data_IF_028906627410
#
_entry.id   IF_028906627410
#
_cell.length_a   1.000
_cell.length_b   1.000
_cell.length_c   1.000
_cell.angle_alpha   90.00
_cell.angle_beta   90.00
_cell.angle_gamma   90.00
#
_symmetry.space_group_name_H-M   'P 1'
#
loop_
_entity.id
_entity.type
_entity.pdbx_description
1 polymer ?
#
# COMPACT_ATOMS: atom_id res chain seq x y z
N UNK A 1 54.21 21.18 -40.14
CA UNK A 1 52.98 21.15 -40.39
C UNK A 1 52.47 19.67 -39.71
N UNK A 2 53.39 18.75 -40.05
CA UNK A 2 52.85 17.67 -39.65
C UNK A 2 52.66 17.32 -38.77
N UNK A 3 53.59 17.74 -37.34
CA UNK A 3 53.87 17.88 -35.99
C UNK A 3 52.56 18.13 -35.23
N UNK A 4 52.31 19.42 -35.78
CA UNK A 4 51.29 20.14 -35.51
C UNK A 4 49.67 19.99 -35.58
N UNK A 5 49.44 18.99 -36.68
CA UNK A 5 48.66 18.21 -36.83
C UNK A 5 48.02 16.81 -35.86
N UNK A 6 49.62 16.36 -35.53
CA UNK A 6 49.59 15.13 -34.47
C UNK A 6 48.99 15.67 -32.89
N UNK A 7 49.77 17.33 -32.69
CA UNK A 7 49.50 17.48 -31.37
C UNK A 7 48.08 17.63 -31.24
N UNK A 8 47.68 18.62 -32.03
CA UNK A 8 46.04 19.02 -32.33
C UNK A 8 45.56 17.86 -31.78
N UNK A 9 45.47 16.53 -32.32
CA UNK A 9 44.55 15.33 -32.22
C UNK A 9 44.85 14.83 -30.96
N UNK A 10 46.33 14.78 -30.27
CA UNK A 10 46.28 14.31 -29.11
C UNK A 10 45.49 15.05 -27.81
N UNK A 11 45.25 16.40 -27.68
CA UNK A 11 44.96 17.51 -27.09
C UNK A 11 43.66 17.13 -27.82
N UNK A 12 42.84 17.22 -28.77
CA UNK A 12 41.34 17.29 -28.80
C UNK A 12 40.95 15.60 -27.95
N UNK A 13 41.35 13.99 -28.20
CA UNK A 13 41.34 13.03 -27.97
C UNK A 13 41.31 13.32 -25.83
N UNK A 14 42.05 13.99 -25.73
CA UNK A 14 42.24 14.48 -24.26
C UNK A 14 40.87 14.89 -23.28
N UNK A 15 40.23 15.97 -24.19
CA UNK A 15 39.35 16.49 -23.90
C UNK A 15 37.87 15.50 -23.72
N UNK A 16 38.34 14.80 -24.94
CA UNK A 16 36.47 13.82 -24.96
C UNK A 16 36.70 12.86 -23.92
N UNK A 17 37.76 12.78 -23.32
CA UNK A 17 37.93 11.16 -21.91
C UNK A 17 37.17 12.83 -20.81
N UNK A 18 37.31 13.49 -20.35
CA UNK A 18 36.29 13.85 -19.26
C UNK A 18 35.34 14.54 -19.96
N UNK A 19 34.82 14.53 -20.60
CA UNK A 19 32.95 14.64 -20.71
C UNK A 19 32.20 13.74 -20.34
N UNK A 20 32.60 12.31 -20.31
CA UNK A 20 32.50 11.19 -19.77
C UNK A 20 32.27 10.70 -18.56
N UNK A 21 33.00 11.79 -17.30
CA UNK A 21 32.37 11.39 -16.15
C UNK A 21 31.03 12.06 -15.75
N UNK A 22 29.95 11.17 -16.73
CA UNK A 22 28.45 10.82 -16.20
C UNK A 22 28.15 10.22 -14.49
N UNK A 23 28.02 11.40 -13.87
CA UNK A 23 28.03 11.25 -12.12
C UNK A 23 27.40 9.95 -11.89
N UNK A 24 27.68 9.09 -11.73
CA UNK A 24 27.02 7.71 -11.41
C UNK A 24 26.12 8.13 -9.71
N UNK A 25 24.64 8.88 -10.11
CA UNK A 25 23.75 9.36 -9.03
C UNK A 25 22.90 8.30 -8.66
N UNK A 26 24.04 7.44 -7.72
CA UNK A 26 23.07 6.00 -6.69
C UNK A 26 22.04 6.59 -6.54
N UNK A 27 21.11 5.91 -7.57
CA UNK A 27 19.80 6.45 -6.64
C UNK A 27 19.22 4.72 -6.30
N UNK A 28 19.71 5.26 -4.57
CA UNK A 28 19.20 5.02 -3.28
C UNK A 28 17.37 4.84 -3.28
N UNK A 29 17.14 3.54 -4.45
CA UNK A 29 15.71 3.26 -4.08
C UNK A 29 15.29 2.81 -2.64
N UNK A 30 15.19 3.74 -1.48
CA UNK A 30 15.02 3.42 -0.43
C UNK A 30 13.91 2.65 -0.77
N UNK A 31 14.47 0.74 -0.29
CA UNK A 31 13.65 -0.26 0.09
C UNK A 31 11.97 -0.03 0.25
N UNK A 32 11.13 0.46 0.38
CA UNK A 32 10.01 0.50 0.89
C UNK A 32 9.73 -0.53 1.93
N UNK A 33 9.50 -0.48 3.05
CA UNK A 33 9.26 -1.28 4.37
C UNK A 33 8.25 -2.42 3.52
N UNK A 34 8.32 -3.29 3.43
CA UNK A 34 7.29 -4.23 2.65
C UNK A 34 5.89 -4.93 3.15
N UNK A 35 4.90 -3.82 2.29
CA UNK A 35 3.60 -3.22 2.75
C UNK A 35 3.36 -4.96 3.44
N UNK A 36 3.05 -5.01 4.89
CA UNK A 36 2.51 -6.26 5.77
C UNK A 36 1.04 -6.20 5.33
N UNK A 37 0.74 -7.45 4.16
CA UNK A 37 -0.26 -7.72 4.12
C UNK A 37 -1.15 -8.12 5.51
N UNK A 38 -1.78 -6.88 5.75
CA UNK A 38 -2.99 -7.83 6.65
C UNK A 38 -4.32 -8.08 5.81
N UNK A 39 -4.07 -9.18 6.37
CA UNK A 39 -5.30 -10.45 5.83
C UNK A 39 -6.81 -9.07 6.43
N UNK A 40 -7.18 -8.82 5.21
CA UNK A 40 -8.62 -8.04 5.85
C UNK A 40 -9.35 -9.24 6.56
N UNK A 41 -9.69 -9.29 8.01
CA UNK A 41 -10.51 -9.75 8.59
C UNK A 41 -11.72 -9.53 8.09
N UNK A 42 -12.40 -11.08 7.86
CA UNK A 42 -14.02 -10.96 7.33
C UNK A 42 -14.71 -10.43 7.98
N UNK A 43 -15.65 -9.74 7.81
CA UNK A 43 -16.62 -8.65 8.68
C UNK A 43 -17.68 -9.83 8.91
N UNK A 44 -18.53 -9.20 10.19
CA UNK A 44 -19.41 -10.02 10.32
C UNK A 44 -20.62 -9.58 9.73
N UNK A 45 -21.20 -10.75 9.38
CA UNK A 45 -22.44 -10.70 8.64
C UNK A 45 -23.99 -10.25 9.73
N UNK A 46 -24.61 -9.28 9.24
CA UNK A 46 -25.84 -9.09 9.80
C UNK A 46 -27.29 -9.22 9.25
N UNK A 47 -27.98 -10.27 9.02
CA UNK A 47 -29.34 -10.18 8.41
C UNK A 47 -30.41 -9.54 9.24
N UNK A 48 -30.93 -8.63 9.04
CA UNK A 48 -32.13 -8.36 10.00
C UNK A 48 -33.36 -8.47 9.59
N UNK A 49 -34.30 -9.34 9.66
CA UNK A 49 -35.88 -9.50 9.37
C UNK A 49 -36.64 -8.97 10.49
N UNK A 50 -37.71 -7.98 9.78
CA UNK A 50 -38.69 -7.30 10.21
C UNK A 50 -39.80 -8.47 10.14
N UNK A 51 -40.50 -8.87 11.58
CA UNK A 51 -41.91 -9.31 11.55
C UNK A 51 -43.07 -8.52 11.10
N UNK A 52 -44.03 -9.55 10.87
CA UNK A 52 -45.35 -9.23 10.66
C UNK A 52 -45.68 -8.10 11.81
N UNK A 53 -45.35 -8.22 12.93
CA UNK A 53 -46.05 -8.27 14.36
C UNK A 53 -45.01 -7.16 14.52
N UNK A 54 -44.37 -5.70 13.95
CA UNK A 54 -43.20 -5.49 14.10
C UNK A 54 -42.12 -5.31 14.77
N UNK A 55 -41.77 -6.57 14.96
CA UNK A 55 -40.46 -6.98 16.05
C UNK A 55 -39.34 -7.38 14.95
N UNK A 56 -38.55 -6.52 15.30
CA UNK A 56 -37.33 -6.88 14.34
C UNK A 56 -35.82 -8.10 15.03
N UNK A 57 -35.95 -8.46 14.24
CA UNK A 57 -35.01 -10.28 14.43
C UNK A 57 -33.63 -10.15 13.58
N UNK A 58 -32.66 -10.27 14.25
CA UNK A 58 -30.93 -10.11 13.42
C UNK A 58 -30.66 -11.86 13.35
N UNK A 59 -30.06 -12.30 12.39
CA UNK A 59 -29.16 -13.39 13.02
C UNK A 59 -27.32 -12.39 12.63
N UNK A 60 -26.36 -12.87 13.46
CA UNK A 60 -25.14 -12.78 12.91
C UNK A 60 -24.34 -13.66 12.91
N UNK A 61 -23.76 -13.79 11.74
CA UNK A 61 -22.46 -14.83 11.39
C UNK A 61 -21.33 -13.98 11.39
N UNK A 62 -20.46 -14.98 11.38
CA UNK A 62 -18.75 -14.26 11.53
C UNK A 62 -18.15 -15.57 12.08
N UNK A 63 -16.29 -15.45 11.70
CA UNK A 63 -15.41 -15.95 12.16
C UNK A 63 -14.85 -16.09 13.50
N UNK A 64 -14.80 -15.17 14.31
CA UNK A 64 -14.68 -14.51 15.40
C UNK A 64 -16.00 -14.47 16.51
N UNK A 65 -16.25 -15.13 17.89
CA UNK A 65 -17.57 -14.95 18.67
C UNK A 65 -17.19 -13.68 19.53
N UNK A 66 -15.98 -13.19 19.78
CA UNK A 66 -15.99 -12.22 20.33
C UNK A 66 -16.71 -10.59 19.97
N UNK A 67 -16.05 -10.75 17.97
CA UNK A 67 -16.69 -9.52 17.12
C UNK A 67 -18.28 -9.95 17.22
N UNK A 68 -18.82 -11.48 16.89
CA UNK A 68 -20.16 -11.47 17.15
C UNK A 68 -20.94 -10.85 18.61
N UNK A 69 -20.42 -10.56 19.60
CA UNK A 69 -20.99 -10.60 20.79
C UNK A 69 -20.66 -8.98 20.73
N UNK A 70 -19.60 -8.35 20.17
CA UNK A 70 -19.32 -7.15 20.74
C UNK A 70 -20.37 -5.83 19.23
N UNK A 71 -20.40 -6.78 18.54
CA UNK A 71 -21.64 -6.26 17.37
C UNK A 71 -23.03 -6.20 17.48
N UNK A 72 -23.43 -7.46 18.65
CA UNK A 72 -24.92 -7.97 19.13
C UNK A 72 -25.00 -6.37 19.88
N UNK A 73 -24.31 -6.44 20.79
CA UNK A 73 -24.42 -5.22 21.60
C UNK A 73 -24.63 -3.78 21.37
N UNK A 74 -23.59 -3.57 20.08
CA UNK A 74 -23.75 -2.50 19.45
C UNK A 74 -24.84 -2.48 19.13
N UNK A 75 -25.80 -3.15 18.26
CA UNK A 75 -26.96 -3.30 17.72
C UNK A 75 -28.14 -3.22 18.24
N UNK A 76 -28.22 -3.66 19.73
CA UNK A 76 -29.23 -3.58 20.86
C UNK A 76 -29.29 -2.05 20.95
N UNK A 77 -27.81 -1.23 21.26
CA UNK A 77 -27.83 0.07 21.73
C UNK A 77 -28.38 1.15 20.33
N UNK A 78 -28.44 0.73 19.20
CA UNK A 78 -28.53 1.10 18.27
C UNK A 78 -30.58 1.56 17.84
N UNK A 79 -30.53 0.12 17.95
CA UNK A 79 -31.88 0.25 17.61
C UNK A 79 -33.05 -0.08 18.96
N UNK A 80 -32.39 0.54 20.15
CA UNK A 80 -33.29 0.91 21.36
C UNK A 80 -33.90 -0.56 21.96
N UNK A 81 -33.67 -1.36 21.88
CA UNK A 81 -33.97 -2.68 22.27
C UNK A 81 -33.21 -3.11 23.19
N UNK A 82 -33.86 -3.61 24.27
CA UNK A 82 -33.27 -3.99 25.83
C UNK A 82 -32.54 -5.38 25.81
#
# INVERSE_FOLDING_TARGET
MRHARIFLIIVLTMISVTACAADKEDLQVKKQPELQQIKPKKPVKIKLRRSPKDEYTWELSGDDADEIVKTDRKLRKMLNVP
#
